data_IF_959609496112
#
_entry.id   IF_959609496112
#
_cell.length_a   1.000
_cell.length_b   1.000
_cell.length_c   1.000
_cell.angle_alpha   90.00
_cell.angle_beta   90.00
_cell.angle_gamma   90.00
#
_symmetry.space_group_name_H-M   'P 1'
#
loop_
_entity.id
_entity.type
_entity.pdbx_description
1 polymer ?
#
# COMPACT_ATOMS: atom_id res chain seq x y z
N UNK A 1 -7.10 -1.20 -8.06
CA UNK A 1 -7.53 -1.63 -6.65
C UNK A 1 -7.93 -3.33 -6.23
N UNK A 2 -7.25 -3.09 -5.39
CA UNK A 2 -6.76 -5.24 -5.38
C UNK A 2 -7.65 -5.68 -4.10
N UNK A 3 -8.26 -4.90 -3.31
CA UNK A 3 -9.41 -5.26 -2.67
C UNK A 3 -10.26 -4.34 -2.25
N UNK A 4 -11.79 -5.17 -1.93
CA UNK A 4 -12.73 -4.53 -1.86
C UNK A 4 -13.13 -3.69 -0.88
N UNK A 5 -12.35 -4.05 0.11
CA UNK A 5 -12.44 -3.67 1.77
C UNK A 5 -11.10 -3.11 2.23
N UNK A 6 -10.61 -1.75 3.02
CA UNK A 6 -9.89 -1.25 3.18
C UNK A 6 -9.47 -2.18 4.46
N UNK A 7 -7.84 -1.82 4.65
CA UNK A 7 -7.35 -2.53 5.92
C UNK A 7 -8.20 -1.95 7.33
N UNK A 8 -8.68 -0.82 7.44
CA UNK A 8 -9.26 -0.81 8.84
C UNK A 8 -10.89 -1.31 8.52
N UNK A 9 -11.53 -1.95 7.51
CA UNK A 9 -12.74 -2.40 7.53
C UNK A 9 -13.38 -2.92 8.63
N UNK A 10 -14.64 -2.45 9.42
CA UNK A 10 -15.11 -2.76 10.78
C UNK A 10 -15.07 -1.99 12.00
N UNK A 11 -13.51 -1.25 10.96
CA UNK A 11 -13.54 0.26 12.77
C UNK A 11 -14.32 0.85 12.68
N UNK A 12 -14.86 1.53 14.09
CA UNK A 12 -15.31 2.86 13.39
C UNK A 12 -14.48 4.01 13.31
N UNK A 13 -15.17 4.52 12.22
CA UNK A 13 -14.74 5.78 11.13
C UNK A 13 -13.80 6.74 12.27
N UNK A 14 -14.47 7.45 13.25
CA UNK A 14 -14.16 8.16 14.12
C UNK A 14 -13.12 7.27 14.82
N UNK A 15 -12.86 6.41 15.06
CA UNK A 15 -11.90 6.05 15.82
C UNK A 15 -10.32 5.31 15.04
N UNK A 16 -10.70 5.21 14.02
CA UNK A 16 -9.41 4.43 12.46
C UNK A 16 -8.64 5.73 12.74
N UNK A 17 -8.34 6.70 13.12
CA UNK A 17 -7.38 7.73 12.57
C UNK A 17 -6.41 7.37 14.20
N UNK A 18 -6.68 6.84 14.88
CA UNK A 18 -6.08 6.04 16.07
C UNK A 18 -5.12 5.29 15.57
N UNK A 19 -6.00 4.04 14.83
CA UNK A 19 -5.68 2.97 14.42
C UNK A 19 -4.33 3.18 13.41
N UNK A 20 -4.88 3.95 12.53
CA UNK A 20 -3.54 4.50 11.82
C UNK A 20 -2.35 5.15 12.09
N UNK A 21 -2.19 5.74 13.35
CA UNK A 21 -1.15 6.45 14.07
C UNK A 21 -0.14 5.30 14.72
N UNK A 22 -1.05 4.20 15.56
CA UNK A 22 -0.40 3.09 16.06
C UNK A 22 -0.08 1.79 15.43
N UNK A 23 -1.01 1.92 14.62
CA UNK A 23 -0.81 0.27 13.94
C UNK A 23 -0.59 -0.01 12.47
N UNK A 24 0.05 -1.06 12.60
CA UNK A 24 0.13 -1.30 10.91
C UNK A 24 -1.32 -2.05 10.27
N UNK A 25 -1.73 -1.36 8.73
CA UNK A 25 -2.52 -2.20 8.53
C UNK A 25 -2.00 -3.89 8.00
N UNK A 26 -3.41 -4.33 7.97
CA UNK A 26 -3.61 -5.59 8.10
C UNK A 26 -3.22 -5.99 6.32
N UNK A 27 -2.18 -6.65 5.90
CA UNK A 27 -2.31 -6.82 4.82
C UNK A 27 -2.17 -8.47 4.38
N UNK A 28 -2.69 -9.08 5.47
CA UNK A 28 -3.66 -10.52 5.04
C UNK A 28 -4.65 -10.45 4.15
N UNK A 29 -5.23 -9.38 4.03
CA UNK A 29 -6.40 -9.51 3.03
C UNK A 29 -5.94 -8.99 1.47
N UNK A 30 -4.86 -9.37 1.07
CA UNK A 30 -4.38 -8.74 -0.01
C UNK A 30 -4.33 -10.28 -0.68
N UNK A 31 -4.71 -10.48 -1.96
CA UNK A 31 -4.94 -11.68 -3.20
C UNK A 31 -3.63 -12.42 -2.83
N UNK A 32 -4.44 -13.61 -2.68
CA UNK A 32 -3.02 -15.21 -3.13
C UNK A 32 -2.45 -15.07 -4.67
N UNK A 33 -1.29 -14.85 -4.38
CA UNK A 33 -0.63 -14.79 -6.03
C UNK A 33 -0.49 -13.39 -6.62
N UNK A 34 -0.57 -12.16 -5.44
CA UNK A 34 -0.11 -11.02 -6.00
C UNK A 34 1.86 -11.07 -5.91
N UNK A 35 2.01 -10.71 -6.60
CA UNK A 35 3.65 -10.45 -7.35
C UNK A 35 4.46 -9.69 -5.80
N UNK A 36 5.36 -10.04 -5.62
CA UNK A 36 6.81 -10.14 -4.54
C UNK A 36 6.90 -8.16 -5.14
N UNK A 37 6.97 -7.94 -6.10
CA UNK A 37 7.27 -6.62 -6.48
C UNK A 37 6.29 -5.29 -5.86
N UNK A 38 5.14 -6.15 -7.00
CA UNK A 38 3.81 -5.19 -6.27
C UNK A 38 3.46 -5.25 -4.82
N UNK A 39 3.67 -6.09 -3.12
CA UNK A 39 3.78 -6.77 -2.16
C UNK A 39 4.93 -5.61 -1.59
N UNK A 40 5.92 -5.46 -1.63
CA UNK A 40 7.16 -5.05 -1.71
C UNK A 40 6.91 -3.18 -1.40
N UNK A 41 6.63 -2.92 -2.95
CA UNK A 41 5.73 -1.63 -3.11
C UNK A 41 4.70 -1.06 -2.44
N UNK A 42 3.64 -1.65 -2.02
CA UNK A 42 2.56 -1.32 -0.98
C UNK A 42 2.97 -1.30 0.32
N UNK A 43 3.78 -2.34 0.62
CA UNK A 43 4.43 -2.21 2.19
C UNK A 43 5.44 -0.48 2.19
N UNK A 44 5.94 -0.27 1.13
CA UNK A 44 7.09 0.72 1.00
C UNK A 44 5.91 1.96 1.02
N UNK A 45 4.75 1.96 0.44
CA UNK A 45 3.99 3.17 0.41
C UNK A 45 3.15 3.87 1.72
N UNK A 46 2.59 2.02 2.10
CA UNK A 46 2.37 2.12 3.82
C UNK A 46 3.77 2.77 4.65
N UNK A 47 4.46 2.82 4.41
CA UNK A 47 5.52 3.05 5.57
C UNK A 47 4.87 4.12 6.75
N UNK A 48 4.89 3.72 7.37
CA UNK A 48 4.09 5.21 9.11
C UNK A 48 5.20 6.33 9.11
N UNK A 49 6.16 6.41 8.35
CA UNK A 49 7.25 7.41 8.77
C UNK A 49 7.13 8.10 7.36
N UNK A 50 6.67 9.07 7.76
CA UNK A 50 6.31 10.23 6.17
C UNK A 50 7.44 10.10 5.59
N UNK A 51 8.56 11.05 5.97
CA UNK A 51 10.33 11.20 4.88
C UNK A 51 10.61 9.76 4.68
N UNK A 52 9.97 8.23 4.93
CA UNK A 52 10.44 7.21 4.23
C UNK A 52 9.63 6.83 3.42
N UNK A 53 8.96 7.68 2.89
CA UNK A 53 7.61 6.66 1.85
C UNK A 53 8.10 7.90 0.76
N UNK A 54 8.32 6.85 -0.18
CA UNK A 54 8.69 7.74 -1.71
C UNK A 54 8.10 8.56 -2.64
N UNK A 55 8.28 9.43 -2.96
CA UNK A 55 7.65 10.24 -3.91
C UNK A 55 7.10 9.48 -4.88
N UNK A 56 5.86 10.26 -5.47
CA UNK A 56 4.80 9.58 -6.26
C UNK A 56 5.79 9.30 -7.75
N UNK A 57 7.17 10.47 -8.43
CA UNK A 57 7.72 10.20 -8.98
C UNK A 57 8.85 8.97 -8.95
N UNK A 58 9.21 9.11 -7.75
CA UNK A 58 10.14 7.40 -7.52
C UNK A 58 9.66 6.42 -7.45
N UNK A 59 7.85 6.26 -7.04
CA UNK A 59 7.44 5.00 -7.31
C UNK A 59 7.34 4.28 -8.35
N UNK A 60 6.83 5.46 -9.76
CA UNK A 60 6.70 5.28 -11.02
C UNK A 60 8.35 4.47 -11.45
N UNK A 61 9.54 4.68 -11.06
CA UNK A 61 10.69 3.89 -11.16
C UNK A 61 10.82 3.27 -10.35
N UNK A 62 9.99 2.32 -9.56
CA UNK A 62 10.25 0.82 -8.82
C UNK A 62 9.54 -0.27 -9.49
N UNK A 63 9.67 -1.14 -9.58
CA UNK A 63 8.71 -2.36 -10.26
C UNK A 63 7.73 -2.38 -9.31
N UNK A 64 6.55 -3.12 -9.31
CA UNK A 64 5.63 -3.02 -10.89
C UNK A 64 5.69 -2.48 -11.99
N UNK A 65 5.94 -0.53 -11.44
CA UNK A 65 5.50 0.54 -11.56
C UNK A 65 6.36 1.09 -13.28
N UNK A 66 7.65 0.36 -12.94
CA UNK A 66 8.38 1.07 -13.85
C UNK A 66 8.47 0.81 -15.77
N UNK A 67 8.02 -0.60 -15.78
CA UNK A 67 7.37 -1.13 -16.83
C UNK A 67 6.26 -0.82 -17.16
N UNK A 68 5.12 -0.01 -17.17
CA UNK A 68 4.07 0.48 -17.23
C UNK A 68 4.09 1.18 -18.75
N UNK A 69 5.20 1.68 -18.66
CA UNK A 69 5.50 3.15 -19.88
C UNK A 69 5.86 2.04 -21.47
N UNK A 70 5.72 0.96 -21.38
CA UNK A 70 5.50 0.31 -22.43
C UNK A 70 4.41 -0.72 -22.89
N UNK A 71 3.14 -0.11 -22.34
CA UNK A 71 2.03 -0.26 -22.71
C UNK A 71 1.34 0.68 -23.98
N UNK A 72 1.09 0.10 -25.01
CA UNK A 72 0.42 0.88 -26.13
C UNK A 72 -0.14 1.10 -25.69
#
# INVERSE_FOLDING_TARGET
>A
MLTTMTPWAGIDPAAVHLRIVFDRPDLSSLPDGLSTALRSSIETMLNGEPDQRPQAAELLKMPPFCDLREMP
#
